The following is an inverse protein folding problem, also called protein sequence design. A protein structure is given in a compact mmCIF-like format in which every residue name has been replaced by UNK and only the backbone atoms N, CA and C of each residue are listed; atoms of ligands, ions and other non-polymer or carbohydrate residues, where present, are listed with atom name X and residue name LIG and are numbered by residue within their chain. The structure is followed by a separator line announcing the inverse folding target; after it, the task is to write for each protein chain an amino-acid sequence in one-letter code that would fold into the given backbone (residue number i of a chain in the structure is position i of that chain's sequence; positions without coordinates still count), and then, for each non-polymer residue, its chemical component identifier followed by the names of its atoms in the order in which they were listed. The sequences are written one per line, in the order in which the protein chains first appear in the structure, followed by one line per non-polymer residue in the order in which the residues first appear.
data_IF_339104172203
#
_entry.id   IF_339104172203
#
_cell.length_a   1.000
_cell.length_b   1.000
_cell.length_c   1.000
_cell.angle_alpha   90.00
_cell.angle_beta   90.00
_cell.angle_gamma   90.00
#
_symmetry.space_group_name_H-M   'P 1'
#
loop_
_entity.id
_entity.type
_entity.pdbx_description
1 polymer ?
#
# COMPACT_ATOMS: atom_id res chain seq x y z
N UNK A 1 -12.67 52.08 -17.79
CA UNK A 1 -13.22 50.43 -17.31
C UNK A 1 -13.11 49.94 -16.28
N UNK A 2 -13.59 49.42 -15.16
CA UNK A 2 -13.10 48.71 -14.45
C UNK A 2 -13.56 47.35 -14.31
N UNK A 3 -13.48 45.94 -13.96
CA UNK A 3 -14.25 45.13 -13.93
C UNK A 3 -15.06 44.80 -12.63
N UNK A 4 -16.50 44.69 -12.80
CA UNK A 4 -17.08 44.52 -11.79
C UNK A 4 -17.18 43.11 -11.10
N UNK A 5 -17.80 43.06 -9.87
CA UNK A 5 -17.21 41.58 -9.38
C UNK A 5 -18.53 41.16 -9.11
N UNK A 6 -18.78 40.06 -9.84
CA UNK A 6 -20.33 39.27 -9.51
C UNK A 6 -20.29 38.11 -8.45
N UNK A 7 -21.60 38.32 -7.92
CA UNK A 7 -21.69 37.24 -6.44
C UNK A 7 -21.71 35.70 -7.02
N UNK A 8 -21.20 34.46 -6.23
CA UNK A 8 -21.33 33.46 -6.69
C UNK A 8 -22.35 32.92 -5.90
N UNK A 9 -23.11 31.72 -6.70
CA UNK A 9 -24.34 31.28 -6.21
C UNK A 9 -23.73 29.96 -5.90
N UNK A 10 -24.02 29.51 -4.54
CA UNK A 10 -24.18 28.43 -4.09
C UNK A 10 -25.19 27.75 -4.11
N UNK A 11 -24.59 26.55 -4.75
CA UNK A 11 -25.75 24.68 -5.03
C UNK A 11 -24.85 24.02 -3.99
N UNK A 12 -25.99 23.05 -3.17
CA UNK A 12 -25.57 21.67 -2.39
C UNK A 12 -25.17 20.69 -3.10
N UNK A 13 -24.48 20.46 -3.35
CA UNK A 13 -24.04 18.71 -4.58
C UNK A 13 -23.70 18.16 -3.98
N UNK A 14 -24.56 16.62 -3.48
CA UNK A 14 -24.21 15.76 -2.88
C UNK A 14 -22.81 15.01 -3.10
N UNK A 15 -21.95 15.07 -1.90
CA UNK A 15 -20.56 14.42 -2.01
C UNK A 15 -21.19 12.73 -1.51
N UNK A 16 -21.23 12.05 -2.53
CA UNK A 16 -21.11 10.37 -2.44
C UNK A 16 -19.89 10.12 -3.15
N UNK A 17 -18.93 8.99 -2.06
CA UNK A 17 -17.80 8.57 -3.26
C UNK A 17 -16.22 8.96 -3.24
N UNK A 18 -15.56 9.31 -2.04
CA UNK A 18 -14.33 9.14 -2.18
C UNK A 18 -13.83 7.42 -1.13
N UNK A 19 -12.86 6.91 -1.97
CA UNK A 19 -12.56 5.52 -1.35
C UNK A 19 -11.13 5.57 -0.24
N UNK A 20 -11.36 4.99 0.61
CA UNK A 20 -10.12 4.30 1.24
C UNK A 20 -10.38 3.77 2.85
N UNK A 21 -9.82 2.28 2.17
CA UNK A 21 -9.79 0.93 3.20
C UNK A 21 -9.16 1.36 4.75
N UNK A 22 -9.85 1.02 6.01
CA UNK A 22 -9.45 -0.39 6.82
C UNK A 22 -8.42 0.42 7.81
N UNK A 23 -9.21 0.67 9.00
CA UNK A 23 -8.57 0.69 10.30
C UNK A 23 -9.75 0.46 11.50
N UNK A 24 -10.54 -0.42 11.60
CA UNK A 24 -11.44 -0.97 13.09
C UNK A 24 -10.82 -1.32 13.96
N UNK A 25 -10.42 -0.28 15.45
CA UNK A 25 -10.01 -0.44 16.66
C UNK A 25 -10.37 -1.54 17.57
N UNK A 26 -9.95 -2.23 18.30
CA UNK A 26 -9.94 -2.47 19.74
C UNK A 26 -10.30 -4.55 19.73
N UNK A 27 -9.91 -4.94 20.56
CA UNK A 27 -8.95 -5.25 22.15
C UNK A 27 -8.96 -6.52 22.28
N UNK A 28 -7.55 -6.81 23.06
CA UNK A 28 -7.19 -7.25 23.84
C UNK A 28 -7.54 -9.05 23.53
N UNK A 29 -6.21 -9.72 23.50
CA UNK A 29 -5.81 -10.74 24.96
C UNK A 29 -4.20 -11.01 24.02
N UNK A 30 -3.59 -11.43 24.60
CA UNK A 30 -2.42 -11.62 24.84
C UNK A 30 -1.59 -12.97 24.47
N UNK A 31 -1.03 -13.82 23.91
CA UNK A 31 -0.16 -14.42 23.62
C UNK A 31 1.11 -14.33 24.23
N UNK A 32 1.26 -15.20 24.93
CA UNK A 32 2.56 -15.94 25.63
C UNK A 32 1.83 -16.69 26.78
N UNK A 33 2.82 -17.76 26.44
CA UNK A 33 3.14 -18.94 27.68
C UNK A 33 3.44 -20.34 26.80
N UNK A 34 4.82 -20.52 27.16
CA UNK A 34 5.77 -22.12 26.54
C UNK A 34 5.28 -23.23 27.37
N UNK A 35 5.65 -24.39 25.94
CA UNK A 35 6.38 -25.65 27.01
C UNK A 35 6.19 -25.54 28.03
N UNK A 36 5.98 -26.93 28.83
CA UNK A 36 6.54 -28.59 28.49
C UNK A 36 5.34 -29.65 29.17
N UNK A 37 6.29 -30.63 29.14
CA UNK A 37 5.62 -31.96 29.31
C UNK A 37 6.05 -32.92 30.66
N UNK A 38 4.88 -33.78 30.76
CA UNK A 38 4.77 -34.79 32.07
C UNK A 38 3.71 -35.10 32.54
N UNK A 39 2.67 -36.30 32.16
CA UNK A 39 2.54 -37.42 32.70
C UNK A 39 1.96 -37.60 34.07
N UNK A 40 1.02 -37.74 34.02
CA UNK A 40 0.71 -39.62 34.84
C UNK A 40 -1.09 -39.30 35.09
N UNK A 41 -1.50 -40.52 34.50
CA UNK A 41 -1.76 -41.60 35.08
C UNK A 41 -3.27 -41.62 35.91
N UNK A 42 -4.28 -42.59 35.38
CA UNK A 42 -5.12 -43.92 34.89
C UNK A 42 -6.35 -44.24 34.93
N UNK A 43 -6.76 -45.36 34.95
CA UNK A 43 -7.46 -45.42 33.36
C UNK A 43 -9.12 -46.10 33.39
N UNK A 44 -9.75 -46.24 32.51
CA UNK A 44 -10.38 -46.84 32.08
C UNK A 44 -12.26 -47.29 32.88
N UNK A 45 -13.42 -46.94 32.00
CA UNK A 45 -15.10 -47.87 31.98
C UNK A 45 -14.85 -47.65 30.49
N UNK A 46 -15.25 -49.00 30.27
CA UNK A 46 -15.54 -49.55 29.01
C UNK A 46 -16.82 -49.38 28.58
N UNK A 47 -17.65 -48.85 27.73
CA UNK A 47 -18.55 -48.87 26.88
C UNK A 47 -19.02 -50.04 26.40
N UNK A 48 -19.93 -50.65 26.48
CA UNK A 48 -20.31 -51.92 26.11
C UNK A 48 -21.18 -51.68 24.62
N UNK A 49 -20.86 -52.29 23.23
CA UNK A 49 -21.67 -51.96 22.06
C UNK A 49 -23.33 -52.58 22.34
N UNK A 50 -24.03 -51.54 22.37
CA UNK A 50 -26.00 -51.89 21.98
C UNK A 50 -25.84 -52.56 21.13
N UNK A 51 -26.08 -53.79 21.43
CA UNK A 51 -26.57 -54.52 20.09
C UNK A 51 -28.07 -54.65 19.92
N UNK A 52 -28.30 -53.28 18.97
CA UNK A 52 -29.22 -52.34 18.01
C UNK A 52 -29.13 -53.63 16.78
N UNK A 53 -30.40 -54.67 17.03
CA UNK A 53 -30.66 -55.32 16.29
C UNK A 53 -31.65 -54.50 14.92
N UNK A 54 -31.04 -53.86 14.88
CA UNK A 54 -31.95 -53.30 13.71
C UNK A 54 -32.31 -54.11 12.35
N UNK A 55 -33.66 -54.83 12.40
CA UNK A 55 -34.43 -55.10 11.35
C UNK A 55 -34.13 -54.64 10.13
N UNK A 56 -33.18 -54.66 9.53
CA UNK A 56 -33.05 -54.32 7.99
C UNK A 56 -34.02 -54.72 7.16
N UNK A 57 -35.46 -54.43 7.10
CA UNK A 57 -35.63 -54.79 5.66
C UNK A 57 -35.22 -54.42 4.85
N UNK A 58 -34.71 -55.92 3.89
CA UNK A 58 -34.05 -55.87 2.78
C UNK A 58 -35.22 -54.72 1.90
N UNK A 59 -34.04 -54.19 0.93
CA UNK A 59 -35.03 -53.22 -0.13
C UNK A 59 -35.59 -53.98 -1.01
N UNK A 60 -37.02 -53.82 -1.58
CA UNK A 60 -37.01 -54.82 -2.41
C UNK A 60 -36.60 -54.31 -3.96
N UNK A 61 -36.10 -55.74 -4.70
CA UNK A 61 -35.68 -54.95 -5.70
C UNK A 61 -36.45 -54.51 -6.78
N UNK A 62 -35.57 -53.11 -7.32
CA UNK A 62 -36.38 -52.67 -8.62
C UNK A 62 -36.03 -53.48 -9.83
N UNK A 63 -36.63 -54.27 -10.36
CA UNK A 63 -36.42 -54.13 -12.16
C UNK A 63 -36.16 -52.81 -13.04
N UNK A 64 -35.38 -52.89 -14.17
CA UNK A 64 -35.15 -52.34 -14.88
C UNK A 64 -36.07 -52.71 -15.86
N UNK A 65 -36.57 -51.51 -16.77
CA UNK A 65 -37.50 -51.72 -17.64
C UNK A 65 -37.22 -52.81 -19.12
N UNK A 66 -35.59 -52.92 -19.12
CA UNK A 66 -34.88 -54.05 -19.98
C UNK A 66 -35.37 -55.42 -18.98
N UNK A 67 -35.71 -55.49 -17.65
CA UNK A 67 -35.10 -57.06 -17.11
C UNK A 67 -36.92 -57.25 -16.81
N UNK A 68 -38.08 -56.01 -17.34
CA UNK A 68 -39.29 -56.62 -17.14
C UNK A 68 -40.21 -56.52 -18.94
N UNK A 69 -38.68 -56.95 -19.67
CA UNK A 69 -39.28 -57.01 -21.38
C UNK A 69 -40.25 -56.22 -21.88
N UNK A 70 -40.47 -54.62 -21.17
CA UNK A 70 -41.26 -53.89 -21.87
C UNK A 70 -40.68 -53.37 -23.50
N UNK A 71 -41.41 -53.78 -24.66
CA UNK A 71 -40.89 -53.07 -25.54
C UNK A 71 -40.70 -51.66 -25.50
N UNK A 72 -39.37 -51.20 -25.85
CA UNK A 72 -38.41 -49.96 -25.76
C UNK A 72 -39.92 -49.28 -26.97
N UNK A 73 -40.03 -48.17 -26.21
CA UNK A 73 -41.30 -47.47 -27.58
C UNK A 73 -39.62 -46.32 -28.72
N UNK A 74 -40.10 -46.71 -29.84
CA UNK A 74 -39.06 -45.91 -31.03
C UNK A 74 -39.28 -44.39 -30.54
N UNK A 75 -38.23 -44.28 -29.81
CA UNK A 75 -37.88 -42.87 -29.73
C UNK A 75 -36.96 -42.44 -30.82
N UNK A 76 -37.52 -41.59 -31.81
CA UNK A 76 -37.11 -40.95 -32.45
C UNK A 76 -35.87 -39.79 -32.05
N UNK A 77 -34.87 -40.46 -31.98
CA UNK A 77 -33.83 -39.31 -31.49
C UNK A 77 -32.95 -38.32 -32.42
N UNK A 78 -33.26 -37.43 -32.49
CA UNK A 78 -32.79 -36.72 -33.37
C UNK A 78 -31.40 -36.18 -33.68
N UNK A 79 -30.37 -36.73 -35.16
CA UNK A 79 -29.61 -36.34 -35.47
C UNK A 79 -28.81 -35.11 -35.11
N UNK A 80 -27.98 -34.71 -33.71
CA UNK A 80 -27.87 -33.25 -32.70
C UNK A 80 -28.37 -32.62 -31.86
N UNK A 81 -28.82 -33.59 -31.00
CA UNK A 81 -29.83 -33.09 -29.92
C UNK A 81 -28.83 -34.30 -28.43
N UNK A 82 -27.90 -35.20 -29.29
CA UNK A 82 -26.87 -35.75 -28.02
C UNK A 82 -25.78 -35.25 -28.49
N UNK A 83 -25.45 -33.92 -27.05
CA UNK A 83 -24.20 -33.83 -27.46
C UNK A 83 -22.91 -34.37 -26.70
N UNK A 84 -21.69 -34.48 -27.00
CA UNK A 84 -20.47 -35.33 -26.33
C UNK A 84 -20.66 -34.89 -25.14
N UNK A 85 -20.71 -35.58 -24.49
CA UNK A 85 -20.49 -35.58 -23.12
C UNK A 85 -19.36 -34.78 -22.61
N UNK A 86 -19.29 -33.49 -21.95
CA UNK A 86 -18.51 -32.45 -21.46
C UNK A 86 -18.41 -30.94 -21.96
N UNK A 87 -19.02 -31.30 -23.14
CA UNK A 87 -18.58 -29.68 -23.94
C UNK A 87 -20.04 -29.09 -24.45
N UNK A 88 -19.81 -28.10 -23.73
CA UNK A 88 -21.05 -26.92 -23.82
C UNK A 88 -21.31 -26.07 -25.26
N UNK A 89 -21.91 -26.26 -25.88
CA UNK A 89 -22.14 -25.32 -27.58
C UNK A 89 -22.07 -23.73 -26.80
N UNK A 90 -20.94 -23.58 -27.62
CA UNK A 90 -20.44 -22.17 -27.61
C UNK A 90 -19.74 -22.10 -26.50
N UNK A 91 -18.79 -22.97 -25.83
CA UNK A 91 -17.58 -22.36 -24.65
C UNK A 91 -16.47 -23.58 -24.75
N UNK A 92 -15.97 -22.70 -26.04
CA UNK A 92 -14.52 -23.17 -26.13
C UNK A 92 -13.85 -22.42 -25.58
N UNK A 93 -13.05 -22.82 -24.65
CA UNK A 93 -11.59 -22.81 -24.25
C UNK A 93 -10.58 -23.03 -24.86
N UNK A 94 -9.69 -22.71 -24.77
CA UNK A 94 -8.24 -22.96 -25.74
C UNK A 94 -7.86 -23.87 -24.39
N UNK A 95 -8.08 -25.20 -24.60
CA UNK A 95 -7.67 -25.95 -23.62
C UNK A 95 -5.98 -26.68 -24.03
N UNK A 96 -5.16 -25.78 -25.06
CA UNK A 96 -3.61 -26.45 -25.68
C UNK A 96 -3.07 -25.12 -24.75
N UNK A 97 -1.62 -26.00 -24.12
CA UNK A 97 -0.51 -24.80 -23.49
C UNK A 97 -0.31 -24.03 -24.38
N UNK A 98 0.19 -24.74 -25.95
CA UNK A 98 1.30 -23.89 -26.66
C UNK A 98 0.36 -22.92 -27.40
N UNK A 99 -1.42 -23.19 -27.88
CA UNK A 99 -1.47 -22.14 -28.22
C UNK A 99 -2.19 -20.76 -27.16
N UNK A 100 -2.05 -21.19 -25.99
CA UNK A 100 -2.54 -20.06 -25.11
C UNK A 100 -1.19 -19.39 -24.55
N UNK A 101 0.21 -19.95 -24.88
CA UNK A 101 1.45 -19.26 -24.72
C UNK A 101 1.64 -17.94 -26.17
N UNK A 102 1.14 -18.86 -27.17
CA UNK A 102 1.29 -18.10 -28.26
C UNK A 102 0.33 -16.66 -28.38
N UNK A 103 -0.76 -17.14 -27.74
CA UNK A 103 -1.52 -15.66 -27.37
C UNK A 103 -1.01 -14.47 -26.63
N UNK A 104 -0.55 -15.25 -25.58
CA UNK A 104 0.01 -14.08 -24.76
C UNK A 104 1.20 -13.79 -25.01
N UNK A 105 1.95 -14.34 -26.00
CA UNK A 105 2.97 -13.83 -26.43
C UNK A 105 2.63 -12.31 -27.48
N UNK A 106 1.64 -12.60 -28.21
CA UNK A 106 1.03 -11.77 -29.72
C UNK A 106 0.67 -10.61 -28.68
N UNK A 107 -0.11 -10.94 -27.34
CA UNK A 107 -0.58 -9.59 -26.76
C UNK A 107 0.30 -8.94 -26.04
N UNK A 108 1.32 -9.26 -25.53
CA UNK A 108 1.89 -8.73 -25.06
C UNK A 108 3.25 -7.78 -25.82
N UNK A 109 3.61 -8.58 -27.09
CA UNK A 109 4.30 -7.70 -27.97
C UNK A 109 3.27 -6.58 -28.40
N UNK A 110 2.02 -6.70 -28.77
CA UNK A 110 1.43 -5.29 -29.24
C UNK A 110 1.40 -4.81 -27.77
N UNK A 111 1.26 -4.62 -27.07
CA UNK A 111 0.71 -4.01 -25.39
C UNK A 111 2.16 -3.12 -25.07
N UNK A 112 3.57 -3.85 -25.24
CA UNK A 112 4.59 -3.54 -24.78
C UNK A 112 5.34 -2.19 -25.55
N UNK A 113 5.07 -1.76 -26.66
CA UNK A 113 5.35 -0.27 -26.96
C UNK A 113 4.26 0.56 -26.04
N UNK A 114 3.30 0.34 -25.69
CA UNK A 114 2.47 1.58 -25.44
C UNK A 114 2.67 1.58 -23.54
N UNK A 115 3.19 0.19 -23.03
CA UNK A 115 3.59 0.52 -21.39
C UNK A 115 5.17 0.56 -22.01
N UNK A 116 6.14 0.24 -21.93
CA UNK A 116 7.44 1.34 -22.40
C UNK A 116 6.92 2.56 -22.44
N UNK A 117 6.51 3.27 -23.30
CA UNK A 117 6.08 4.62 -23.36
C UNK A 117 5.46 5.47 -21.91
N UNK A 118 4.95 4.41 -21.20
CA UNK A 118 4.33 4.53 -19.91
C UNK A 118 5.80 4.44 -18.82
N UNK A 119 5.75 3.93 -19.10
CA UNK A 119 7.18 3.13 -18.14
C UNK A 119 8.85 3.89 -18.09
N UNK A 120 9.53 4.45 -19.59
CA UNK A 120 10.15 5.64 -19.85
C UNK A 120 9.80 6.54 -19.88
N UNK A 121 8.52 7.24 -19.83
CA UNK A 121 7.75 8.77 -19.70
C UNK A 121 7.94 8.81 -18.25
N UNK A 122 7.57 7.93 -17.32
CA UNK A 122 7.46 8.02 -16.08
C UNK A 122 9.01 8.41 -15.56
N UNK A 123 9.92 6.95 -15.73
CA UNK A 123 11.23 7.36 -15.90
C UNK A 123 11.89 9.46 -16.17
N UNK A 124 11.89 9.66 -17.14
CA UNK A 124 12.34 10.65 -17.67
C UNK A 124 11.53 11.88 -16.92
N UNK A 125 10.00 11.83 -16.37
CA UNK A 125 9.61 12.66 -15.54
C UNK A 125 9.94 12.63 -13.87
N UNK A 126 10.56 11.25 -13.82
CA UNK A 126 11.23 11.26 -12.28
C UNK A 126 13.12 11.86 -12.55
N UNK A 127 13.76 11.29 -13.80
CA UNK A 127 14.81 12.23 -13.66
C UNK A 127 15.08 13.80 -13.99
N UNK A 128 13.61 14.37 -14.42
CA UNK A 128 13.62 16.07 -14.72
C UNK A 128 13.28 16.18 -13.24
N UNK A 129 12.35 15.28 -12.39
CA UNK A 129 12.68 16.17 -10.90
C UNK A 129 13.24 15.82 -9.87
N UNK A 130 13.89 14.89 -10.08
CA UNK A 130 15.57 14.79 -9.74
C UNK A 130 16.77 16.13 -9.87
N UNK A 131 16.88 16.00 -10.90
CA UNK A 131 17.73 17.16 -11.94
C UNK A 131 17.05 19.01 -11.24
N UNK A 132 15.71 19.18 -10.82
CA UNK A 132 15.08 19.89 -10.57
C UNK A 132 15.01 20.49 -8.71
N UNK A 133 15.15 19.33 -8.35
CA UNK A 133 15.71 19.36 -7.29
C UNK A 133 17.20 19.48 -6.79
N UNK A 134 17.88 19.18 -7.03
CA UNK A 134 19.37 19.07 -7.45
C UNK A 134 19.79 20.56 -7.58
N UNK A 135 19.05 21.25 -8.40
CA UNK A 135 19.14 22.86 -8.61
C UNK A 135 18.40 23.69 -8.06
N UNK A 136 18.10 23.40 -7.38
CA UNK A 136 16.80 23.70 -6.22
C UNK A 136 17.66 24.04 -4.77
N UNK A 137 18.40 22.78 -4.63
CA UNK A 137 19.86 22.46 -3.32
C UNK A 137 21.19 23.10 -3.80
N UNK A 138 21.02 23.29 -5.39
CA UNK A 138 22.13 23.96 -5.34
C UNK A 138 22.05 25.64 -5.26
N UNK A 139 21.09 26.12 -5.42
CA UNK A 139 20.45 27.82 -5.52
C UNK A 139 20.23 28.36 -3.98
N UNK A 140 19.70 26.96 -2.88
CA UNK A 140 19.87 27.20 -1.59
C UNK A 140 21.07 27.41 -1.10
N UNK A 141 21.87 26.28 -1.33
CA UNK A 141 23.37 26.41 -0.67
C UNK A 141 24.16 27.60 -1.58
N UNK A 142 23.96 27.77 -2.42
CA UNK A 142 24.50 29.08 -2.67
C UNK A 142 23.73 30.51 -2.13
N UNK A 143 22.58 30.34 -1.92
CA UNK A 143 21.56 31.24 -0.95
C UNK A 143 22.56 31.44 0.31
N UNK A 144 22.85 30.52 1.11
CA UNK A 144 23.07 29.86 2.06
C UNK A 144 24.82 30.27 2.31
N UNK A 145 25.41 29.86 1.37
CA UNK A 145 26.64 30.59 1.85
C UNK A 145 27.21 32.22 1.30
N UNK A 146 25.87 32.50 0.66
CA UNK A 146 26.43 34.40 0.76
C UNK A 146 25.81 34.69 2.22
N UNK A 147 24.85 33.90 2.62
CA UNK A 147 24.15 34.91 3.90
C UNK A 147 25.51 34.73 5.09
N UNK A 148 26.15 33.58 5.04
CA UNK A 148 26.82 33.16 6.25
C UNK A 148 28.17 33.72 5.53
N UNK A 149 28.46 34.37 4.66
CA UNK A 149 29.68 35.19 4.50
C UNK A 149 29.35 36.35 5.24
N UNK A 150 28.05 36.76 4.64
CA UNK A 150 27.53 38.17 5.62
C UNK A 150 27.76 38.15 6.92
N UNK A 151 27.03 37.46 7.17
CA UNK A 151 27.20 36.87 8.79
C UNK A 151 28.83 37.05 9.39
N UNK A 152 29.14 36.31 8.83
CA UNK A 152 30.83 36.23 9.77
C UNK A 152 31.74 37.38 9.24
N UNK A 153 31.13 38.89 8.01
CA UNK A 153 31.35 39.93 7.88
C UNK A 153 31.24 40.26 8.79
N UNK A 154 30.08 40.44 9.62
CA UNK A 154 29.40 41.40 10.40
C UNK A 154 30.14 41.05 12.03
N UNK A 155 29.95 39.66 11.75
CA UNK A 155 30.58 38.92 13.09
C UNK A 155 31.66 39.10 13.53
N UNK A 156 32.97 39.33 13.01
CA UNK A 156 34.25 39.82 12.38
C UNK A 156 34.10 41.30 12.81
N UNK A 157 33.74 42.39 12.21
CA UNK A 157 33.45 43.80 12.39
C UNK A 157 33.27 43.84 13.68
N UNK A 158 32.42 43.00 14.03
CA UNK A 158 31.52 43.32 15.29
C UNK A 158 32.74 42.95 16.35
N UNK A 159 33.34 42.04 16.28
CA UNK A 159 34.47 41.69 17.12
C UNK A 159 36.09 42.66 17.21
N UNK A 160 36.16 43.40 16.02
CA UNK A 160 37.01 44.29 16.11
C UNK A 160 37.04 45.31 16.87
N UNK A 161 35.21 45.74 16.38
CA UNK A 161 34.51 46.99 16.98
C UNK A 161 34.73 46.46 18.65
N UNK A 162 34.32 45.60 19.46
CA UNK A 162 34.62 44.96 20.48
C UNK A 162 36.18 45.11 21.06
N UNK A 163 36.79 44.80 20.15
CA UNK A 163 38.61 44.60 21.00
C UNK A 163 39.08 45.95 21.00
N UNK A 164 38.98 46.85 20.13
CA UNK A 164 38.84 48.35 20.04
C UNK A 164 38.59 48.96 20.91
N UNK A 165 37.59 48.62 21.73
CA UNK A 165 36.24 49.62 22.90
C UNK A 165 37.26 49.09 23.85
N UNK A 166 37.76 47.93 24.15
CA UNK A 166 38.39 47.24 25.07
C UNK A 166 39.38 47.84 25.40
N UNK A 167 40.33 48.06 24.19
CA UNK A 167 42.15 48.38 23.76
C UNK A 167 41.54 50.28 24.81
N UNK A 168 40.95 51.19 23.96
CA UNK A 168 40.24 52.00 24.26
C UNK A 168 39.58 52.53 26.04
N UNK A 169 39.55 51.41 26.85
CA UNK A 169 38.99 51.02 28.20
C UNK A 169 39.97 51.08 28.71
N UNK A 170 41.34 50.14 28.63
CA UNK A 170 42.44 49.93 29.17
C UNK A 170 43.33 51.21 29.27
N UNK A 171 43.76 52.00 28.28
CA UNK A 171 44.27 53.00 27.59
C UNK A 171 43.25 54.13 28.71
N UNK A 172 42.10 54.07 28.56
CA UNK A 172 40.88 55.35 29.41
C UNK A 172 41.27 55.30 31.26
N UNK A 173 41.87 53.71 31.79
CA UNK A 173 41.73 53.84 32.97
C UNK A 173 42.98 54.51 33.60
N UNK A 174 43.93 54.33 32.41
CA UNK A 174 45.28 55.49 33.21
C UNK A 174 45.04 56.82 33.43
N UNK A 175 44.62 57.28 34.12
CA UNK A 175 44.50 59.06 34.76
C UNK A 175 43.50 59.22 35.81
N UNK A 176 43.49 59.94 36.68
CA UNK A 176 44.70 60.42 37.52
C UNK A 176 43.84 60.32 39.11
N UNK A 177 44.70 60.04 40.30
CA UNK A 177 44.68 60.12 41.57
C UNK A 177 44.20 61.78 41.50
N UNK A 178 42.85 62.34 42.12
CA UNK A 178 42.61 63.57 42.69
C UNK A 178 42.47 63.37 43.63
N UNK A 179 43.60 64.51 44.40
CA UNK A 179 43.80 65.06 45.77
C UNK A 179 42.20 65.55 46.50
N UNK A 180 42.48 64.46 47.46
CA UNK A 180 40.99 65.03 48.52
C UNK A 180 41.59 66.20 49.27
N UNK A 181 40.90 67.53 49.39
CA UNK A 181 41.18 68.82 50.32
C UNK A 181 40.12 68.36 51.97
N UNK A 182 40.50 67.88 52.74
CA UNK A 182 39.44 67.66 54.00
C UNK A 182 39.59 69.60 54.72
N UNK A 183 37.91 69.91 54.68
CA UNK A 183 37.30 70.74 55.40
C UNK A 183 37.37 70.75 56.90
N UNK A 184 38.39 71.28 57.58
CA UNK A 184 38.53 71.19 58.62
C UNK A 184 37.25 72.34 60.09
#
# INVERSE_FOLDING_TARGET
MAPSRSPRKTKPSSSNKSTSKRSTLQSSSKTRISKSKVQNAAPSKTKRPTISTKNKKKKQRTYTEKELGIPQLNMITPVGVQKPRGKKKGKVFVDDAESMMTILALVNAEKEGQIESKMVRARQMEEIREARRKEQEKREMARKEKLEEVKDGLRKKRLKNLKILVDVKEVGVEKKVKKKVSFG
#
